data_IF_063274529308
#
_entry.id   IF_063274529308
#
_cell.length_a   1.000
_cell.length_b   1.000
_cell.length_c   1.000
_cell.angle_alpha   90.00
_cell.angle_beta   90.00
_cell.angle_gamma   90.00
#
_symmetry.space_group_name_H-M   'P 1'
#
loop_
_entity.id
_entity.type
_entity.pdbx_description
1 polymer ?
#
# COMPACT_ATOMS: atom_id res chain seq x y z
N UNK A 1 -15.13 13.95 7.75
CA UNK A 1 -15.35 15.55 8.54
C UNK A 1 -16.25 16.45 8.19
N UNK A 2 -15.51 16.69 6.31
CA UNK A 2 -16.25 17.84 6.16
C UNK A 2 -17.86 18.31 5.38
N UNK A 3 -18.10 17.12 5.09
CA UNK A 3 -19.66 16.98 5.44
C UNK A 3 -20.43 17.49 6.38
N UNK A 4 -19.77 16.39 7.16
CA UNK A 4 -20.93 16.42 9.35
C UNK A 4 -20.43 18.04 9.50
N UNK A 5 -19.61 18.41 9.23
CA UNK A 5 -18.72 20.02 10.12
C UNK A 5 -19.13 21.01 9.37
N UNK A 6 -20.44 21.02 8.25
CA UNK A 6 -20.64 21.41 7.00
C UNK A 6 -19.67 22.80 6.80
N UNK A 7 -18.49 22.11 6.48
CA UNK A 7 -17.11 23.10 6.17
C UNK A 7 -17.03 22.64 4.62
N UNK A 8 -15.80 23.71 4.41
CA UNK A 8 -15.00 23.19 2.81
C UNK A 8 -16.88 22.79 1.86
N UNK A 9 -17.41 24.18 1.54
CA UNK A 9 -18.37 24.06 0.43
C UNK A 9 -17.67 24.86 -0.93
N UNK A 10 -18.67 24.39 -2.12
CA UNK A 10 -18.38 25.54 -3.46
C UNK A 10 -19.56 26.85 -3.20
N UNK A 11 -18.81 27.58 -4.87
CA UNK A 11 -20.34 28.36 -4.85
C UNK A 11 -21.54 28.47 -4.82
N UNK A 12 -22.69 29.05 -4.45
CA UNK A 12 -23.68 28.74 -4.37
C UNK A 12 -24.45 27.99 -6.26
N UNK A 13 -25.12 27.20 -5.79
CA UNK A 13 -25.91 26.26 -6.83
C UNK A 13 -27.00 26.07 -6.57
N UNK A 14 -28.11 25.83 -7.80
CA UNK A 14 -29.36 24.98 -7.80
C UNK A 14 -29.48 23.85 -8.57
N UNK A 15 -27.96 23.10 -9.00
CA UNK A 15 -28.16 22.19 -9.38
C UNK A 15 -28.86 20.91 -8.48
N UNK A 16 -29.43 19.41 -9.65
CA UNK A 16 -30.19 18.90 -8.53
C UNK A 16 -29.49 17.86 -7.37
N UNK A 17 -27.91 18.05 -7.30
CA UNK A 17 -27.36 17.34 -5.99
C UNK A 17 -26.53 18.48 -5.26
N UNK A 18 -27.18 19.69 -5.25
CA UNK A 18 -26.69 20.25 -4.08
C UNK A 18 -26.72 20.15 -2.93
N UNK A 19 -25.77 20.69 -2.30
CA UNK A 19 -25.54 20.74 -0.44
C UNK A 19 -26.63 21.89 -0.18
N UNK A 20 -27.34 21.45 0.48
CA UNK A 20 -28.04 22.15 1.71
C UNK A 20 -26.69 22.29 2.77
N UNK A 21 -26.54 23.41 3.10
CA UNK A 21 -25.37 24.14 3.81
C UNK A 21 -26.17 24.79 4.89
N UNK A 22 -26.13 23.97 6.52
CA UNK A 22 -26.81 24.91 7.83
C UNK A 22 -26.08 26.43 8.21
N UNK A 23 -26.57 27.17 9.12
CA UNK A 23 -24.99 28.13 9.77
C UNK A 23 -24.84 27.42 10.97
N UNK A 24 -23.58 27.60 10.93
CA UNK A 24 -22.52 26.76 12.23
C UNK A 24 -22.06 27.45 13.16
N UNK A 25 -22.69 26.92 14.36
CA UNK A 25 -21.65 27.39 15.83
C UNK A 25 -20.28 27.00 16.21
N UNK A 26 -19.66 27.52 15.45
CA UNK A 26 -18.24 26.99 15.79
C UNK A 26 -18.01 26.96 17.15
N UNK A 27 -18.22 27.59 18.22
CA UNK A 27 -17.72 27.31 20.25
C UNK A 27 -18.70 26.06 20.27
N UNK A 28 -19.87 25.68 19.96
CA UNK A 28 -20.98 24.76 20.14
C UNK A 28 -20.77 23.53 19.04
N UNK A 29 -19.81 23.57 18.01
CA UNK A 29 -19.95 22.08 17.03
C UNK A 29 -21.15 21.90 16.56
N UNK A 30 -22.05 22.84 16.74
CA UNK A 30 -23.17 22.41 15.85
C UNK A 30 -23.94 23.46 15.27
N UNK A 31 -25.27 22.98 14.24
CA UNK A 31 -26.04 24.25 13.67
C UNK A 31 -26.75 24.83 14.34
N UNK A 32 -27.14 26.53 14.04
CA UNK A 32 -27.56 27.34 14.91
C UNK A 32 -29.23 26.67 14.81
N UNK A 33 -29.91 26.36 15.75
CA UNK A 33 -31.54 26.75 16.04
C UNK A 33 -32.47 27.87 15.60
N UNK A 34 -33.35 27.74 14.87
CA UNK A 34 -34.80 29.18 15.42
C UNK A 34 -35.47 29.00 16.50
N UNK A 35 -35.77 29.31 16.81
CA UNK A 35 -36.99 29.18 18.14
C UNK A 35 -38.09 28.50 18.47
N UNK A 36 -37.88 27.78 17.21
CA UNK A 36 -38.53 26.15 17.44
C UNK A 36 -37.58 25.12 17.42
N UNK A 37 -36.47 25.01 17.36
CA UNK A 37 -35.63 24.22 17.24
C UNK A 37 -35.24 23.06 16.04
N UNK A 38 -35.44 24.45 14.89
CA UNK A 38 -35.20 23.63 13.74
C UNK A 38 -33.59 23.89 13.39
N UNK A 39 -33.30 23.21 12.81
CA UNK A 39 -31.91 24.19 12.18
C UNK A 39 -31.76 25.02 10.74
N UNK A 40 -31.21 26.25 11.23
CA UNK A 40 -31.55 27.31 10.22
C UNK A 40 -30.48 27.09 8.91
N UNK A 41 -31.14 27.15 7.50
CA UNK A 41 -30.53 27.01 6.63
C UNK A 41 -29.80 27.96 5.69
N UNK A 42 -28.32 28.19 5.68
CA UNK A 42 -27.81 29.12 5.12
C UNK A 42 -28.09 29.57 4.23
N UNK A 43 -28.35 28.08 2.65
CA UNK A 43 -28.47 28.15 1.29
C UNK A 43 -28.25 26.54 1.09
N UNK A 44 -27.68 26.95 -0.59
CA UNK A 44 -27.36 25.57 -1.26
C UNK A 44 -26.14 26.11 -1.69
N UNK A 45 -25.09 24.70 -1.57
CA UNK A 45 -23.47 25.24 -2.70
C UNK A 45 -23.30 24.04 -3.66
N UNK A 46 -22.27 23.92 -4.51
CA UNK A 46 -21.72 22.94 -4.53
C UNK A 46 -20.87 22.04 -3.38
N UNK A 47 -21.32 20.25 -3.27
CA UNK A 47 -20.33 19.76 -2.86
C UNK A 47 -19.03 19.01 -2.87
N UNK A 48 -18.46 20.63 -2.94
CA UNK A 48 -16.90 20.39 -3.27
C UNK A 48 -15.85 19.26 -3.00
N UNK A 49 -16.48 18.76 -1.77
CA UNK A 49 -15.82 17.04 -0.53
C UNK A 49 -16.36 16.11 -1.67
N UNK A 50 -17.87 15.85 -2.20
CA UNK A 50 -18.06 15.28 -3.01
C UNK A 50 -17.16 15.09 -4.39
N UNK A 51 -17.04 15.64 -5.26
CA UNK A 51 -15.87 16.57 -6.09
C UNK A 51 -14.63 15.91 -6.08
N UNK A 52 -14.19 16.03 -4.66
CA UNK A 52 -12.87 15.90 -4.38
C UNK A 52 -12.81 14.55 -4.12
N UNK A 53 -13.81 13.65 -3.91
CA UNK A 53 -13.93 11.96 -3.35
C UNK A 53 -14.02 11.22 -4.89
N UNK A 54 -14.99 12.00 -5.16
CA UNK A 54 -15.08 11.69 -7.27
C UNK A 54 -13.33 11.36 -7.63
N UNK A 55 -12.57 12.38 -7.94
CA UNK A 55 -11.61 12.66 -8.45
C UNK A 55 -10.41 11.86 -7.81
N UNK A 56 -10.72 11.24 -6.31
CA UNK A 56 -10.01 10.38 -5.96
C UNK A 56 -9.93 9.08 -6.17
N UNK A 57 -11.29 8.88 -6.42
CA UNK A 57 -11.68 7.39 -7.02
C UNK A 57 -11.32 7.00 -8.83
N UNK A 58 -11.71 8.63 -9.20
CA UNK A 58 -11.01 8.31 -10.81
C UNK A 58 -10.17 8.01 -10.91
N UNK A 59 -9.28 8.98 -9.63
CA UNK A 59 -7.89 9.02 -10.23
C UNK A 59 -7.37 7.25 -9.64
N UNK A 60 -7.55 6.84 -8.78
CA UNK A 60 -7.04 5.91 -8.44
C UNK A 60 -7.19 4.57 -9.38
N UNK A 61 -8.52 4.65 -9.82
CA UNK A 61 -9.17 3.78 -11.09
C UNK A 61 -8.41 3.95 -12.12
N UNK A 62 -8.06 4.84 -12.32
CA UNK A 62 -6.77 5.16 -13.90
C UNK A 62 -5.65 5.04 -13.47
N UNK A 63 -4.73 4.70 -12.03
CA UNK A 63 -4.20 4.40 -12.11
C UNK A 63 -3.35 2.94 -11.92
N UNK A 64 -4.37 2.40 -11.32
CA UNK A 64 -4.82 0.85 -11.45
C UNK A 64 -5.28 0.14 -12.68
N UNK A 65 -5.89 0.90 -13.52
CA UNK A 65 -6.22 0.36 -14.81
C UNK A 65 -4.57 0.87 -15.94
N UNK A 66 -4.44 1.86 -15.48
CA UNK A 66 -2.75 1.86 -15.97
C UNK A 66 -1.88 1.11 -15.86
N UNK A 67 -1.87 0.67 -14.46
CA UNK A 67 -0.90 -0.48 -14.15
C UNK A 67 -0.98 -1.41 -14.28
N UNK A 68 -2.63 -1.92 -14.88
CA UNK A 68 -2.87 -3.25 -15.48
C UNK A 68 -2.78 -3.51 -16.96
N UNK A 69 -3.23 -2.30 -17.15
CA UNK A 69 -2.78 -2.59 -19.39
C UNK A 69 -1.68 -2.13 -19.54
N UNK A 70 -0.85 -1.21 -18.96
CA UNK A 70 0.39 -1.09 -19.59
C UNK A 70 1.77 -1.37 -18.54
N UNK A 71 2.66 -2.26 -19.29
CA UNK A 71 3.82 -2.92 -18.65
C UNK A 71 4.68 -2.15 -18.25
N UNK A 72 4.22 -0.95 -17.31
CA UNK A 72 4.58 0.55 -16.87
C UNK A 72 6.07 -0.30 -16.49
N UNK A 73 7.05 0.78 -15.92
CA UNK A 73 8.33 0.58 -15.61
C UNK A 73 8.22 1.15 -13.94
N UNK A 74 9.02 0.77 -13.06
CA UNK A 74 9.18 1.41 -11.84
C UNK A 74 9.12 2.70 -11.70
N UNK A 75 8.06 3.34 -10.61
CA UNK A 75 8.20 4.31 -10.66
C UNK A 75 7.05 5.39 -11.78
N UNK A 76 6.48 4.84 -12.59
CA UNK A 76 6.15 5.46 -13.89
C UNK A 76 4.58 5.57 -13.01
N UNK A 77 3.98 4.64 -12.68
CA UNK A 77 2.95 5.03 -11.62
C UNK A 77 2.83 5.94 -10.61
N UNK A 78 3.61 6.25 -9.86
CA UNK A 78 3.92 6.98 -9.52
C UNK A 78 3.84 8.38 -9.83
N UNK A 79 5.04 8.48 -10.98
CA UNK A 79 4.54 10.00 -11.58
C UNK A 79 3.47 9.95 -12.31
N UNK A 80 2.61 8.93 -12.57
CA UNK A 80 1.10 9.91 -13.35
C UNK A 80 0.19 9.77 -11.72
N UNK A 81 0.47 9.37 -10.76
CA UNK A 81 -0.02 10.04 -9.30
C UNK A 81 0.13 11.60 -9.30
N UNK A 82 1.38 12.22 -9.22
CA UNK A 82 1.89 13.31 -9.19
C UNK A 82 1.33 13.91 -10.46
N UNK A 83 1.37 13.66 -11.68
CA UNK A 83 0.53 14.57 -12.55
C UNK A 83 -1.23 14.41 -12.35
N UNK A 84 -1.64 13.48 -11.61
CA UNK A 84 -3.49 13.13 -11.56
C UNK A 84 -3.57 14.59 -10.41
N UNK A 85 -2.84 14.29 -9.30
CA UNK A 85 -3.29 14.96 -8.31
C UNK A 85 -3.55 16.43 -8.38
N UNK A 86 -2.23 17.77 -8.82
CA UNK A 86 -2.62 18.71 -9.30
C UNK A 86 -3.79 18.84 -9.94
N UNK A 87 -4.35 18.06 -11.18
CA UNK A 87 -5.50 18.39 -12.21
C UNK A 87 -6.58 18.24 -11.05
N UNK A 88 -6.83 17.45 -10.54
CA UNK A 88 -7.95 17.45 -9.69
C UNK A 88 -7.80 18.75 -8.32
N UNK A 89 -6.92 19.51 -8.36
CA UNK A 89 -6.62 20.45 -7.23
C UNK A 89 -7.22 21.82 -8.18
N UNK A 90 -6.68 21.65 -9.08
CA UNK A 90 -6.86 23.04 -10.67
C UNK A 90 -8.72 22.82 -10.31
N UNK A 91 -8.86 22.16 -10.43
CA UNK A 91 -10.86 21.84 -10.88
C UNK A 91 -11.35 22.44 -9.45
N UNK A 92 -10.90 21.86 -8.77
CA UNK A 92 -11.89 21.88 -7.33
C UNK A 92 -11.30 23.43 -6.73
N UNK A 93 -10.48 23.91 -6.98
CA UNK A 93 -9.62 25.27 -6.40
C UNK A 93 -10.83 26.47 -7.29
N UNK A 94 -11.00 25.71 -8.72
CA UNK A 94 -11.93 27.20 -9.30
C UNK A 94 -13.32 27.13 -8.86
N UNK A 95 -13.84 25.97 -8.57
CA UNK A 95 -15.06 25.59 -8.10
C UNK A 95 -15.26 26.50 -6.83
N UNK A 96 -14.08 26.83 -6.50
CA UNK A 96 -14.38 27.38 -4.58
C UNK A 96 -14.01 28.77 -5.19
N UNK A 97 -15.53 29.89 -4.03
CA UNK A 97 -15.01 31.42 -4.09
C UNK A 97 -14.42 32.49 -3.46
N UNK A 98 -13.46 31.14 -2.22
CA UNK A 98 -12.98 31.65 -1.57
C UNK A 98 -11.51 32.77 -2.04
N UNK A 99 -11.65 33.88 -1.06
CA UNK A 99 -10.82 34.89 -1.83
C UNK A 99 -8.72 34.60 -1.52
N UNK A 100 -8.24 33.73 -2.59
CA UNK A 100 -6.96 33.59 -2.66
C UNK A 100 -6.02 34.53 -2.84
N UNK A 101 -4.99 34.58 -2.83
CA UNK A 101 -3.71 34.76 -3.28
C UNK A 101 -3.71 35.07 -4.42
N UNK A 102 -3.91 35.75 -5.55
CA UNK A 102 -3.71 35.85 -6.71
C UNK A 102 -2.35 36.35 -7.40
N UNK A 103 -1.71 35.51 -8.09
CA UNK A 103 -0.38 36.01 -8.57
C UNK A 103 -0.83 35.82 -10.54
N UNK A 104 -0.70 37.13 -11.02
CA UNK A 104 -0.81 37.19 -12.37
C UNK A 104 -1.69 36.96 -12.57
N UNK A 105 -3.37 37.18 -11.93
CA UNK A 105 -4.58 36.99 -12.13
C UNK A 105 -4.95 35.59 -11.91
N UNK A 106 -4.29 34.42 -11.21
CA UNK A 106 -4.51 33.71 -11.20
C UNK A 106 -4.35 32.90 -9.64
N UNK A 107 -4.86 31.85 -8.95
CA UNK A 107 -4.39 32.06 -7.93
C UNK A 107 -3.44 30.42 -7.75
N UNK A 108 -2.30 31.34 -6.43
CA UNK A 108 -1.40 30.32 -6.14
C UNK A 108 -1.43 29.10 -6.35
N UNK A 109 -2.36 28.52 -6.01
CA UNK A 109 -2.31 27.30 -5.83
C UNK A 109 -2.36 26.44 -7.34
N UNK A 110 -2.89 27.22 -8.58
CA UNK A 110 -2.93 26.69 -9.82
C UNK A 110 -1.43 26.92 -9.98
N UNK A 111 -0.27 27.73 -10.01
CA UNK A 111 0.62 27.72 -10.17
C UNK A 111 1.45 27.04 -9.36
N UNK A 112 1.36 26.26 -8.84
CA UNK A 112 2.11 24.87 -7.21
C UNK A 112 1.32 24.25 -8.44
N UNK A 113 0.57 23.89 -8.18
CA UNK A 113 -0.15 22.85 -9.64
C UNK A 113 0.50 21.89 -10.95
N UNK A 114 0.76 23.17 -11.48
CA UNK A 114 1.74 23.29 -13.04
C UNK A 114 2.96 23.11 -12.49
N UNK A 115 3.36 23.14 -11.32
CA UNK A 115 4.87 22.83 -11.16
C UNK A 115 5.10 21.65 -10.77
N UNK A 116 4.16 20.99 -10.16
CA UNK A 116 4.33 19.58 -9.48
C UNK A 116 3.83 18.79 -10.76
N UNK A 117 2.82 19.35 -11.16
CA UNK A 117 2.75 18.53 -12.56
C UNK A 117 3.94 18.10 -13.83
N UNK A 118 4.25 19.84 -14.13
CA UNK A 118 5.87 19.44 -14.88
C UNK A 118 6.81 18.39 -14.29
N UNK A 119 6.80 18.30 -12.99
CA UNK A 119 7.94 17.72 -12.18
C UNK A 119 7.49 16.50 -12.68
N UNK A 120 5.89 16.08 -12.56
CA UNK A 120 5.52 14.35 -12.62
C UNK A 120 5.72 14.37 -14.20
N UNK A 121 5.50 15.07 -14.93
CA UNK A 121 5.30 14.76 -16.43
C UNK A 121 7.46 14.44 -16.54
N UNK A 122 8.37 15.38 -16.13
CA UNK A 122 9.48 14.90 -16.38
C UNK A 122 10.02 13.35 -15.36
N UNK A 123 9.44 13.01 -14.46
CA UNK A 123 9.57 11.91 -13.59
C UNK A 123 8.93 11.04 -14.51
N UNK A 124 8.17 11.05 -14.97
CA UNK A 124 7.29 10.12 -16.09
C UNK A 124 8.23 9.73 -17.31
N UNK A 125 9.12 10.32 -17.88
CA UNK A 125 10.19 10.65 -19.11
C UNK A 125 11.22 9.73 -18.22
N UNK A 126 11.51 10.35 -17.24
CA UNK A 126 12.59 9.73 -16.73
C UNK A 126 13.13 8.50 -16.38
N UNK A 127 11.63 7.72 -15.68
CA UNK A 127 11.31 6.26 -15.17
C UNK A 127 10.84 5.35 -16.47
N UNK A 128 10.43 6.32 -17.62
CA UNK A 128 10.27 5.54 -18.68
C UNK A 128 11.71 5.33 -19.38
N UNK A 129 12.99 5.72 -19.03
CA UNK A 129 13.59 5.86 -20.00
C UNK A 129 14.95 4.64 -19.27
N UNK A 130 14.70 4.49 -17.29
CA UNK A 130 15.48 3.75 -16.56
C UNK A 130 15.35 2.00 -17.22
N UNK A 131 16.67 1.76 -17.62
CA UNK A 131 16.15 -0.09 -18.17
C UNK A 131 16.23 -1.04 -16.77
N UNK A 132 14.95 -1.65 -17.21
CA UNK A 132 14.56 -2.84 -15.66
C UNK A 132 16.03 -3.55 -15.84
N UNK A 133 16.04 -4.03 -14.42
CA UNK A 133 17.56 -4.83 -14.77
C UNK A 133 17.07 -6.52 -14.85
N UNK A 134 17.45 -7.11 -15.72
CA UNK A 134 16.90 -8.43 -16.32
C UNK A 134 16.76 -9.23 -14.84
N UNK A 135 15.85 -10.20 -14.69
CA UNK A 135 15.71 -11.25 -13.60
C UNK A 135 17.01 -12.02 -14.20
N UNK A 136 17.63 -12.00 -12.59
CA UNK A 136 18.80 -13.32 -12.90
C UNK A 136 18.44 -13.89 -13.76
N UNK A 137 19.32 -15.06 -14.29
CA UNK A 137 19.09 -16.10 -15.31
C UNK A 137 18.48 -16.93 -14.40
N UNK A 138 17.94 -18.11 -14.94
CA UNK A 138 17.57 -19.48 -13.82
C UNK A 138 19.07 -20.18 -13.77
N UNK A 139 19.50 -20.37 -12.78
CA UNK A 139 20.73 -21.22 -12.18
C UNK A 139 20.44 -22.33 -13.23
N UNK A 140 21.21 -22.80 -13.90
CA UNK A 140 21.15 -24.22 -14.83
C UNK A 140 21.32 -24.81 -13.58
N UNK A 141 20.79 -25.50 -12.36
CA UNK A 141 20.78 -26.74 -11.67
C UNK A 141 20.61 -28.00 -12.16
N UNK A 142 21.61 -28.02 -13.27
CA UNK A 142 21.88 -29.40 -14.82
C UNK A 142 23.09 -30.15 -13.84
N UNK A 143 23.79 -30.48 -12.65
CA UNK A 143 24.47 -31.76 -12.80
C UNK A 143 24.18 -32.59 -13.50
N UNK A 144 24.50 -33.00 -14.81
CA UNK A 144 24.64 -34.70 -14.39
C UNK A 144 25.46 -35.34 -13.89
N UNK A 145 25.08 -35.72 -12.52
CA UNK A 145 25.99 -37.24 -11.68
C UNK A 145 26.20 -38.13 -12.89
N UNK A 146 27.83 -37.98 -13.31
CA UNK A 146 28.06 -39.29 -14.41
C UNK A 146 28.67 -40.29 -13.86
N UNK A 147 27.96 -41.30 -14.34
CA UNK A 147 27.78 -42.46 -14.09
C UNK A 147 29.53 -42.72 -15.20
N UNK A 148 30.68 -43.42 -14.52
CA UNK A 148 31.84 -44.26 -15.46
C UNK A 148 33.17 -44.18 -15.16
N UNK A 149 33.38 -45.08 -14.41
CA UNK A 149 34.97 -45.62 -14.72
C UNK A 149 36.21 -44.56 -14.59
N UNK A 150 36.92 -44.94 -13.63
CA UNK A 150 38.59 -45.21 -14.01
C UNK A 150 39.16 -46.60 -13.10
N UNK A 151 40.16 -47.21 -13.09
CA UNK A 151 39.96 -48.48 -13.03
C UNK A 151 42.02 -48.19 -12.87
N UNK A 152 42.69 -48.30 -12.01
CA UNK A 152 44.17 -48.64 -12.04
C UNK A 152 44.33 -48.91 -10.86
N UNK A 153 44.45 -50.52 -9.88
CA UNK A 153 45.66 -51.00 -10.04
C UNK A 153 46.94 -50.74 -8.96
N UNK A 154 47.78 -50.77 -7.90
CA UNK A 154 48.51 -52.48 -7.64
C UNK A 154 48.34 -52.61 -5.76
N UNK A 155 48.69 -54.13 -5.92
CA UNK A 155 48.48 -54.91 -4.78
C UNK A 155 49.53 -54.96 -3.53
N UNK A 156 49.04 -55.93 -2.54
CA UNK A 156 49.91 -56.40 -1.67
C UNK A 156 49.29 -57.85 -0.98
N UNK A 157 49.71 -58.87 -0.59
CA UNK A 157 49.59 -59.98 -0.65
C UNK A 157 49.38 -60.46 0.71
N UNK A 158 48.86 -62.27 0.95
CA UNK A 158 48.78 -62.89 1.92
C UNK A 158 49.01 -63.27 3.63
N UNK A 159 47.70 -63.72 4.05
CA UNK A 159 48.10 -64.87 4.81
C UNK A 159 47.03 -66.15 4.91
N UNK A 160 46.72 -67.13 4.79
CA UNK A 160 45.59 -68.24 5.05
C UNK A 160 44.96 -68.27 5.94
N UNK A 161 44.03 -68.83 5.88
CA UNK A 161 43.55 -70.52 6.34
C UNK A 161 42.45 -70.30 7.65
N UNK A 162 41.13 -70.59 7.37
CA UNK A 162 40.66 -71.90 7.93
C UNK A 162 39.42 -71.26 9.57
N UNK A 163 38.58 -72.48 9.49
CA UNK A 163 37.32 -72.62 10.55
C UNK A 163 36.15 -71.47 10.73
N UNK A 164 35.29 -71.76 10.10
CA UNK A 164 33.76 -73.28 10.81
C UNK A 164 33.51 -72.30 11.76
N UNK A 165 32.39 -72.72 12.86
CA UNK A 165 31.38 -72.66 13.74
C UNK A 165 30.36 -71.74 14.21
N UNK A 166 29.03 -71.92 14.35
CA UNK A 166 28.30 -71.49 14.94
C UNK A 166 27.57 -71.31 15.92
N UNK A 167 27.00 -71.38 16.61
CA UNK A 167 25.99 -70.00 17.35
C UNK A 167 25.98 -69.67 18.63
N UNK A 168 25.44 -68.24 18.92
CA UNK A 168 24.43 -68.83 20.38
C UNK A 168 24.84 -67.54 21.28
N UNK A 169 23.61 -66.50 21.91
CA UNK A 169 23.29 -66.09 23.02
C UNK A 169 23.19 -64.81 23.88
N UNK A 170 22.74 -64.45 24.18
CA UNK A 170 23.20 -63.38 25.10
C UNK A 170 22.85 -62.18 25.16
N UNK A 171 22.39 -61.39 26.00
CA UNK A 171 21.12 -60.97 26.75
C UNK A 171 20.96 -59.48 26.96
N UNK A 172 19.66 -59.48 26.97
CA UNK A 172 19.26 -58.07 27.76
C UNK A 172 19.63 -57.50 29.03
N UNK A 173 18.60 -56.53 29.68
CA UNK A 173 17.86 -55.80 29.31
C UNK A 173 18.34 -54.12 29.80
N UNK A 174 17.77 -53.29 30.47
CA UNK A 174 17.46 -52.56 31.91
C UNK A 174 17.77 -50.92 31.12
N UNK A 175 16.99 -49.81 31.39
CA UNK A 175 16.05 -49.36 32.13
C UNK A 175 15.39 -47.78 31.79
N UNK A 176 13.97 -48.10 31.72
CA UNK A 176 13.17 -47.14 32.56
C UNK A 176 13.34 -45.80 32.65
N UNK A 177 13.05 -44.58 32.26
CA UNK A 177 11.61 -43.67 32.69
C UNK A 177 12.24 -42.63 33.65
N UNK A 178 11.29 -41.23 33.45
CA UNK A 178 10.95 -40.55 34.30
C UNK A 178 10.50 -39.36 33.91
N UNK A 179 8.93 -38.80 32.94
CA UNK A 179 8.24 -38.05 33.86
C UNK A 179 8.64 -36.71 34.56
N UNK A 180 7.84 -35.81 34.51
CA UNK A 180 6.43 -35.37 33.51
C UNK A 180 5.89 -33.97 34.01
N UNK A 181 5.04 -33.12 33.53
CA UNK A 181 4.61 -31.73 33.93
C UNK A 181 4.98 -30.53 34.27
N UNK A 182 4.26 -29.48 34.41
CA UNK A 182 3.50 -28.69 34.02
C UNK A 182 3.16 -27.31 34.75
N UNK A 183 2.62 -26.86 34.24
CA UNK A 183 1.97 -25.06 34.56
C UNK A 183 2.87 -23.66 35.18
N UNK A 184 2.59 -22.75 34.27
CA UNK A 184 0.97 -21.86 34.31
C UNK A 184 1.13 -21.26 35.44
N UNK A 185 1.17 -19.86 35.35
CA UNK A 185 0.19 -18.89 36.33
C UNK A 185 0.60 -17.46 35.47
N UNK A 186 -0.64 -17.04 35.47
CA UNK A 186 -1.08 -15.47 34.77
C UNK A 186 -1.14 -15.46 36.36
N UNK A 187 -0.31 -13.55 36.02
CA UNK A 187 -0.58 -12.93 37.12
C UNK A 187 -1.48 -11.08 36.93
N UNK A 188 -2.36 -10.97 37.63
CA UNK A 188 -3.42 -10.07 37.70
C UNK A 188 -3.70 -9.70 38.76
N UNK A 189 -3.94 -8.56 39.76
CA UNK A 189 -3.85 -6.90 39.17
C UNK A 189 -3.47 -6.03 40.27
N UNK A 190 -3.23 -5.05 40.47
CA UNK A 190 -4.10 -3.64 41.33
C UNK A 190 -3.35 -2.89 42.39
N UNK A 191 -4.15 -1.40 42.35
CA UNK A 191 -3.02 -0.65 43.48
C UNK A 191 -2.50 0.72 42.74
N UNK A 192 -2.50 1.93 43.10
CA UNK A 192 -3.82 2.73 44.27
C UNK A 192 -4.21 4.05 43.55
#
# INVERSE_FOLDING_TARGET
GNWFNNEIYGAPTDVPWKLRIYEWDTSAVRALVDAQGNPVVKGYFHPTFLYEALWCLLLAAFLVWLGRRHSLRSGQVFAAYVMGYPVGRIVIENMRSDSANLIFGQRVNTWVSILVFLLGAYLWRRFGRMEQPLPPAPSDESHPSGAGADVHTRPDPDIADRGAEDPSAGEAPDASNDTASAGSEADRPAQS
#
